data_IF_691618630481
#
_entry.id   IF_691618630481
#
_cell.length_a   1.000
_cell.length_b   1.000
_cell.length_c   1.000
_cell.angle_alpha   90.00
_cell.angle_beta   90.00
_cell.angle_gamma   90.00
#
_symmetry.space_group_name_H-M   'P 1'
#
loop_
_entity.id
_entity.type
_entity.pdbx_description
1 polymer ?
#
# COMPACT_ATOMS: atom_id res chain seq x y z
N UNK A 1 -58.32 44.15 -10.51
CA UNK A 1 -57.24 45.00 -9.91
C UNK A 1 -56.90 44.32 -8.98
N UNK A 2 -56.10 43.85 -8.83
CA UNK A 2 -55.53 43.14 -7.27
C UNK A 2 -53.93 43.35 -7.03
N UNK A 3 -53.54 44.13 -6.43
CA UNK A 3 -52.17 44.24 -5.50
C UNK A 3 -51.96 43.66 -5.29
N UNK A 4 -50.76 42.55 -5.76
CA UNK A 4 -49.79 41.82 -4.81
C UNK A 4 -48.32 42.14 -4.43
N UNK A 5 -48.41 42.93 -3.45
CA UNK A 5 -46.62 43.00 -3.03
C UNK A 5 -45.98 41.94 -2.74
N UNK A 6 -44.92 42.15 -3.10
CA UNK A 6 -44.03 40.47 -2.81
C UNK A 6 -43.24 40.62 -1.79
N UNK A 7 -42.32 39.61 -1.44
CA UNK A 7 -41.61 39.82 0.07
C UNK A 7 -40.00 39.80 -0.77
N UNK A 8 -39.42 40.66 -0.17
CA UNK A 8 -37.94 41.52 0.16
C UNK A 8 -37.56 39.91 1.04
N UNK A 9 -36.43 39.01 0.55
CA UNK A 9 -35.81 38.43 1.96
C UNK A 9 -34.18 39.11 1.57
N UNK A 10 -34.04 39.60 2.62
CA UNK A 10 -32.52 40.41 2.88
C UNK A 10 -31.50 39.29 3.37
N UNK A 11 -30.13 39.29 2.59
CA UNK A 11 -29.31 39.86 3.19
C UNK A 11 -28.75 39.01 4.38
N UNK A 12 -28.33 37.63 4.64
CA UNK A 12 -27.45 37.49 5.69
C UNK A 12 -25.99 37.79 5.67
N UNK A 13 -25.28 37.80 7.05
CA UNK A 13 -24.29 38.04 7.21
C UNK A 13 -22.97 36.91 6.96
N UNK A 14 -21.51 37.50 6.52
CA UNK A 14 -20.67 37.25 6.94
C UNK A 14 -20.57 37.16 8.42
N UNK A 15 -19.84 36.14 9.10
CA UNK A 15 -19.15 35.87 10.33
C UNK A 15 -17.38 35.43 10.03
N UNK A 16 -17.06 36.53 10.00
CA UNK A 16 -15.58 36.23 11.23
C UNK A 16 -15.26 36.12 11.77
N UNK A 17 -14.71 34.89 12.07
CA UNK A 17 -13.73 34.25 13.00
C UNK A 17 -12.82 34.18 13.06
N UNK A 18 -12.14 35.67 13.62
CA UNK A 18 -10.83 35.67 14.09
C UNK A 18 -10.83 36.03 15.42
N UNK A 19 -9.95 35.64 15.97
CA UNK A 19 -8.67 35.50 17.24
C UNK A 19 -9.21 35.25 18.43
N UNK A 20 -8.83 34.23 19.34
CA UNK A 20 -8.28 34.67 20.15
C UNK A 20 -8.13 33.68 21.34
N UNK A 21 -7.16 32.79 21.74
CA UNK A 21 -7.08 32.08 22.95
C UNK A 21 -5.79 31.89 23.17
N UNK A 22 -4.95 33.15 23.71
CA UNK A 22 -4.13 32.80 24.73
C UNK A 22 -3.62 32.30 26.01
N UNK A 23 -3.80 30.99 26.37
CA UNK A 23 -3.05 30.65 27.65
C UNK A 23 -1.44 30.08 27.70
N UNK A 24 -1.14 30.89 28.21
CA UNK A 24 -0.06 30.41 29.70
C UNK A 24 0.83 29.67 29.41
N UNK A 25 2.00 30.02 29.28
CA UNK A 25 3.42 29.52 30.19
C UNK A 25 2.61 28.88 31.59
N UNK A 26 3.29 27.65 31.41
CA UNK A 26 3.87 27.18 32.89
C UNK A 26 4.72 26.11 32.67
N UNK A 27 6.22 26.46 33.79
CA UNK A 27 7.43 25.87 33.53
C UNK A 27 6.85 24.79 34.23
N UNK A 28 7.32 23.41 34.24
CA UNK A 28 7.81 21.99 34.43
C UNK A 28 8.92 22.05 34.68
N UNK A 29 9.50 22.27 35.45
CA UNK A 29 11.13 21.32 35.76
C UNK A 29 10.83 19.98 36.57
N UNK A 30 12.00 19.59 36.23
CA UNK A 30 12.50 18.55 37.42
C UNK A 30 11.63 17.00 37.49
N UNK A 31 12.00 16.17 36.86
CA UNK A 31 13.35 15.19 38.05
C UNK A 31 13.48 13.68 37.21
N UNK A 32 15.01 13.86 37.16
CA UNK A 32 15.89 12.13 36.15
C UNK A 32 15.88 12.17 37.83
N UNK A 33 15.07 10.78 37.77
CA UNK A 33 15.41 9.65 38.97
C UNK A 33 15.76 8.77 38.27
N UNK A 34 17.11 8.31 38.56
CA UNK A 34 17.65 7.32 37.78
C UNK A 34 17.52 6.42 38.80
N UNK A 35 17.30 4.93 38.62
CA UNK A 35 17.48 3.45 39.52
C UNK A 35 18.60 3.00 39.64
N UNK A 36 18.97 3.38 40.84
CA UNK A 36 20.21 2.63 41.39
C UNK A 36 20.23 1.05 41.25
N UNK A 37 21.28 0.17 40.56
CA UNK A 37 21.23 -1.13 41.45
C UNK A 37 22.36 -1.49 42.33
N UNK A 38 22.52 -2.73 42.84
CA UNK A 38 23.55 -2.78 44.13
C UNK A 38 24.28 -3.49 43.24
N UNK A 39 25.97 -3.00 43.93
CA UNK A 39 26.94 -4.19 43.63
C UNK A 39 26.75 -5.59 44.14
N UNK A 40 27.36 -5.99 43.31
CA UNK A 40 27.72 -7.41 43.13
C UNK A 40 29.46 -7.74 42.84
N UNK A 41 29.97 -7.84 43.88
CA UNK A 41 31.06 -8.15 44.13
C UNK A 41 31.45 -9.76 44.15
N UNK A 42 33.01 -9.97 43.27
CA UNK A 42 33.95 -11.64 43.56
C UNK A 42 33.69 -11.85 42.10
N UNK A 43 34.65 -12.62 41.64
CA UNK A 43 35.05 -13.66 41.21
C UNK A 43 36.36 -13.47 40.35
N UNK A 44 37.84 -13.63 40.84
CA UNK A 44 38.55 -13.89 40.32
C UNK A 44 38.94 -15.05 39.51
N UNK A 45 39.67 -14.98 38.15
CA UNK A 45 39.60 -16.37 37.35
C UNK A 45 40.65 -15.82 36.63
N UNK A 46 41.74 -15.99 36.83
CA UNK A 46 42.90 -16.16 35.83
C UNK A 46 42.94 -17.66 34.68
N UNK A 47 42.80 -17.33 33.58
CA UNK A 47 43.67 -18.44 32.49
C UNK A 47 43.23 -17.94 30.84
N UNK A 48 44.47 -17.20 30.96
CA UNK A 48 46.16 -18.44 30.26
C UNK A 48 45.24 -19.06 28.94
N UNK A 49 45.42 -18.49 27.45
CA UNK A 49 45.13 -19.42 26.28
C UNK A 49 45.40 -18.43 25.25
N UNK A 50 46.71 -18.49 24.53
CA UNK A 50 47.40 -17.81 23.26
C UNK A 50 47.40 -19.19 22.43
N UNK A 51 46.71 -18.57 21.05
CA UNK A 51 47.44 -19.15 19.31
C UNK A 51 46.82 -18.41 18.60
N UNK A 52 47.56 -18.46 18.20
CA UNK A 52 47.85 -17.95 16.61
C UNK A 52 47.13 -18.58 15.32
N UNK A 53 46.56 -17.97 14.57
CA UNK A 53 46.90 -18.37 13.46
C UNK A 53 46.59 -17.34 12.26
N UNK A 54 48.06 -16.86 11.66
CA UNK A 54 48.19 -16.35 10.75
C UNK A 54 47.73 -17.13 9.30
N UNK A 55 47.01 -16.76 8.76
CA UNK A 55 46.66 -17.04 7.14
C UNK A 55 46.23 -15.93 6.28
N UNK A 56 47.21 -15.89 5.18
CA UNK A 56 47.25 -15.71 3.76
C UNK A 56 46.75 -14.57 3.27
N UNK A 57 46.84 -13.81 2.48
CA UNK A 57 46.40 -13.07 1.53
C UNK A 57 46.14 -14.09 -0.05
N UNK A 58 44.94 -13.96 -0.82
CA UNK A 58 45.12 -14.82 -2.31
C UNK A 58 44.39 -13.70 -2.86
N UNK A 59 44.66 -12.91 -3.68
CA UNK A 59 44.17 -12.69 -4.66
C UNK A 59 43.65 -13.27 -5.84
N UNK A 60 42.51 -13.58 -6.28
CA UNK A 60 42.12 -14.65 -7.30
C UNK A 60 41.20 -13.41 -8.24
N UNK A 61 41.67 -12.79 -9.23
CA UNK A 61 40.85 -12.61 -10.22
C UNK A 61 40.56 -13.57 -11.01
N UNK A 62 39.07 -13.29 -11.21
CA UNK A 62 38.53 -14.32 -12.11
C UNK A 62 37.41 -13.64 -13.17
N UNK A 63 37.50 -13.06 -14.16
CA UNK A 63 36.30 -12.94 -15.34
C UNK A 63 35.37 -11.92 -15.43
N UNK A 64 34.72 -11.36 -15.75
CA UNK A 64 33.36 -10.81 -16.03
C UNK A 64 32.53 -12.02 -17.19
N UNK A 65 31.60 -12.23 -16.36
CA UNK A 65 30.26 -13.42 -17.14
C UNK A 65 29.18 -12.13 -18.34
N UNK A 66 30.04 -12.62 -18.82
CA UNK A 66 29.60 -12.25 -20.43
C UNK A 66 28.26 -12.73 -20.61
N UNK A 67 26.56 -12.08 -20.35
CA UNK A 67 25.60 -12.83 -20.86
C UNK A 67 25.11 -12.88 -21.98
N UNK A 68 25.00 -14.20 -22.54
CA UNK A 68 24.75 -14.34 -24.07
C UNK A 68 23.20 -13.80 -23.86
N UNK A 69 23.07 -12.78 -24.95
CA UNK A 69 21.93 -12.03 -25.51
C UNK A 69 21.27 -13.11 -26.62
N UNK A 70 19.73 -13.97 -25.39
CA UNK A 70 19.06 -14.61 -26.32
C UNK A 70 17.84 -14.13 -26.83
N UNK A 71 17.52 -14.08 -28.56
CA UNK A 71 16.92 -13.28 -29.39
C UNK A 71 15.44 -13.83 -28.86
N UNK A 72 14.52 -13.01 -29.00
CA UNK A 72 12.70 -13.46 -28.91
C UNK A 72 12.86 -14.31 -30.27
N UNK A 73 12.12 -15.56 -29.76
CA UNK A 73 11.51 -16.72 -30.93
C UNK A 73 10.20 -16.07 -30.97
N UNK A 74 9.96 -15.68 -31.95
CA UNK A 74 8.08 -15.14 -32.91
C UNK A 74 7.85 -16.87 -33.02
N UNK A 75 6.67 -16.81 -32.20
CA UNK A 75 5.77 -18.21 -32.69
C UNK A 75 4.84 -17.50 -31.95
N UNK A 76 3.02 -17.67 -32.62
CA UNK A 76 2.46 -18.16 -34.21
C UNK A 76 1.25 -17.63 -33.82
N UNK A 77 1.08 -16.60 -35.61
CA UNK A 77 -0.32 -16.23 -35.31
C UNK A 77 -1.28 -17.47 -35.84
N UNK A 78 -2.06 -18.19 -35.23
CA UNK A 78 -2.96 -19.15 -35.91
C UNK A 78 -4.71 -18.40 -35.89
N UNK A 79 -4.39 -17.91 -37.54
CA UNK A 79 -5.64 -17.62 -38.20
C UNK A 79 -6.82 -18.98 -37.76
N UNK A 80 -7.74 -18.29 -37.60
CA UNK A 80 -9.00 -19.24 -37.76
C UNK A 80 -10.68 -18.96 -38.26
N UNK A 81 -11.22 -19.11 -39.00
CA UNK A 81 -12.34 -19.16 -39.70
C UNK A 81 -13.33 -18.77 -39.79
N UNK A 82 -13.79 -17.16 -40.88
CA UNK A 82 -15.17 -17.32 -40.87
C UNK A 82 -16.01 -18.49 -40.97
N UNK A 83 -17.23 -17.75 -39.96
CA UNK A 83 -18.50 -19.22 -40.37
C UNK A 83 -19.38 -17.78 -40.63
N UNK A 84 -19.73 -18.06 -42.25
CA UNK A 84 -21.51 -16.74 -42.27
C UNK A 84 -22.59 -18.03 -42.16
N UNK A 85 -23.28 -17.28 -41.65
CA UNK A 85 -24.83 -17.69 -41.30
C UNK A 85 -25.51 -16.24 -41.90
N UNK A 86 -26.30 -17.09 -43.11
CA UNK A 86 -26.91 -15.95 -43.60
C UNK A 86 -28.37 -16.61 -43.13
N UNK A 87 -29.20 -15.69 -42.76
CA UNK A 87 -31.01 -16.01 -42.14
C UNK A 87 -31.93 -15.10 -42.29
N UNK A 88 -31.89 -14.62 -43.47
CA UNK A 88 -33.36 -13.80 -43.45
C UNK A 88 -34.48 -13.79 -43.02
N UNK A 89 -35.09 -13.51 -41.95
CA UNK A 89 -36.35 -13.08 -41.71
C UNK A 89 -37.33 -11.97 -41.42
N UNK A 90 -37.86 -11.57 -42.28
CA UNK A 90 -39.16 -11.08 -41.83
C UNK A 90 -38.79 -9.48 -40.91
N UNK A 91 -39.24 -8.40 -41.31
CA UNK A 91 -39.71 -7.01 -41.37
C UNK A 91 -41.53 -7.44 -41.12
N UNK A 92 -41.32 -6.87 -39.83
CA UNK A 92 -43.34 -6.84 -38.98
C UNK A 92 -42.51 -5.11 -38.51
N UNK A 93 -42.82 -4.10 -38.67
CA UNK A 93 -43.10 -3.31 -38.57
C UNK A 93 -43.98 -2.74 -36.95
N UNK A 94 -42.71 -3.20 -35.92
CA UNK A 94 -43.39 -2.62 -34.29
C UNK A 94 -42.84 -1.40 -33.95
N UNK A 95 -43.45 0.09 -34.05
CA UNK A 95 -42.79 0.79 -33.55
C UNK A 95 -41.99 0.46 -32.41
N UNK A 96 -40.93 0.74 -31.81
CA UNK A 96 -40.40 0.65 -30.19
C UNK A 96 -41.00 1.87 -29.81
N UNK A 97 -41.88 1.48 -28.89
CA UNK A 97 -41.89 2.71 -27.68
C UNK A 97 -40.92 2.94 -26.84
N UNK A 98 -40.07 4.05 -26.93
CA UNK A 98 -38.62 3.97 -25.86
C UNK A 98 -39.48 4.62 -25.14
N UNK A 99 -39.58 4.14 -24.85
CA UNK A 99 -39.94 4.94 -23.00
C UNK A 99 -38.07 4.71 -22.76
N UNK A 100 -37.92 5.37 -22.63
CA UNK A 100 -36.57 5.87 -22.24
C UNK A 100 -36.74 6.42 -20.44
N UNK A 101 -36.69 5.06 -19.88
CA UNK A 101 -36.77 4.97 -18.53
C UNK A 101 -35.71 5.87 -17.96
N UNK A 102 -35.72 7.08 -17.55
CA UNK A 102 -35.37 8.57 -17.53
C UNK A 102 -35.05 8.27 -15.86
N UNK A 103 -35.24 7.24 -15.34
CA UNK A 103 -34.88 7.50 -13.72
C UNK A 103 -33.86 6.13 -14.07
N UNK A 104 -33.56 5.60 -15.38
CA UNK A 104 -32.43 4.65 -14.96
C UNK A 104 -30.77 5.28 -14.99
N UNK A 105 -30.93 6.92 -15.33
CA UNK A 105 -29.74 7.64 -15.31
C UNK A 105 -29.48 8.47 -14.02
N UNK A 106 -30.56 8.51 -12.95
CA UNK A 106 -29.84 8.98 -11.76
C UNK A 106 -29.29 7.67 -10.53
N UNK A 107 -28.10 6.78 -11.70
CA UNK A 107 -27.11 6.16 -10.59
C UNK A 107 -26.44 7.37 -10.16
N UNK A 108 -26.23 6.77 -8.38
CA UNK A 108 -25.34 7.70 -8.06
C UNK A 108 -23.68 7.62 -8.39
N UNK A 109 -23.48 8.39 -8.43
CA UNK A 109 -22.13 9.01 -8.80
C UNK A 109 -20.99 8.96 -7.82
N UNK A 110 -21.26 8.37 -6.67
CA UNK A 110 -20.86 8.72 -5.68
C UNK A 110 -19.59 7.28 -5.23
N UNK A 111 -19.88 6.32 -5.79
CA UNK A 111 -18.86 5.26 -5.72
C UNK A 111 -17.24 5.64 -6.08
N UNK A 112 -17.40 6.30 -7.17
CA UNK A 112 -16.07 6.44 -7.92
C UNK A 112 -14.83 7.51 -7.11
N UNK A 113 -15.34 8.30 -6.23
CA UNK A 113 -14.92 9.30 -5.65
C UNK A 113 -14.32 8.43 -4.46
N UNK A 114 -15.12 8.17 -3.94
CA UNK A 114 -15.21 7.27 -2.39
C UNK A 114 -13.88 6.71 -3.05
N UNK A 115 -13.94 5.73 -3.82
CA UNK A 115 -12.63 4.88 -4.00
C UNK A 115 -11.18 5.40 -4.45
N UNK A 116 -11.45 6.22 -4.67
CA UNK A 116 -10.45 7.06 -5.11
C UNK A 116 -9.82 7.94 -4.01
N UNK A 117 -10.55 8.32 -3.11
CA UNK A 117 -10.57 9.07 -1.53
C UNK A 117 -10.03 8.03 -0.93
N UNK A 118 -9.94 6.42 -0.52
CA UNK A 118 -9.68 5.53 -0.09
C UNK A 118 -8.24 5.50 -0.63
N UNK A 119 -8.12 5.03 -2.09
CA UNK A 119 -6.46 5.04 -2.61
C UNK A 119 -5.91 6.05 -2.25
N UNK A 120 -5.88 7.01 -2.40
CA UNK A 120 -5.16 8.57 -2.27
C UNK A 120 -4.35 8.57 -1.14
N UNK A 121 -5.88 8.04 0.25
CA UNK A 121 -4.90 8.16 1.47
C UNK A 121 -4.17 6.89 1.70
N UNK A 122 -4.19 5.66 1.00
CA UNK A 122 -3.32 4.98 1.46
C UNK A 122 -2.00 4.93 0.29
N UNK A 123 -2.28 6.41 -0.59
CA UNK A 123 -1.14 6.36 -1.37
C UNK A 123 -0.44 8.16 -0.41
N UNK A 124 -0.60 8.02 0.16
CA UNK A 124 -0.09 9.33 1.35
C UNK A 124 1.12 8.62 1.73
N UNK A 125 2.18 9.57 1.30
CA UNK A 125 3.56 9.75 1.75
C UNK A 125 4.16 9.22 3.43
N UNK A 126 3.62 9.23 4.43
CA UNK A 126 3.68 9.11 5.54
C UNK A 126 3.65 7.67 5.77
N UNK A 127 1.99 7.64 5.53
CA UNK A 127 1.39 5.71 5.50
C UNK A 127 2.79 5.05 4.51
N UNK A 128 2.67 5.16 3.24
CA UNK A 128 3.74 4.53 2.42
C UNK A 128 5.29 4.03 3.50
N UNK A 129 5.53 5.45 3.62
CA UNK A 129 7.16 5.60 4.38
C UNK A 129 7.32 5.09 5.56
N UNK A 130 6.09 5.04 6.59
CA UNK A 130 6.03 4.35 8.27
C UNK A 130 5.86 2.81 7.62
N UNK A 131 4.96 1.94 6.85
CA UNK A 131 4.89 0.75 5.95
C UNK A 131 6.21 0.18 5.50
N UNK A 132 7.02 1.31 4.67
CA UNK A 132 8.02 0.78 3.81
C UNK A 132 9.08 0.26 5.17
N UNK A 133 9.63 1.46 6.25
CA UNK A 133 10.39 1.07 6.96
C UNK A 133 10.23 -0.29 8.07
N UNK A 134 8.64 0.19 8.31
CA UNK A 134 8.35 -1.72 9.10
C UNK A 134 8.68 -2.90 7.85
N UNK A 135 8.63 -2.84 6.62
CA UNK A 135 8.60 -3.92 6.11
C UNK A 135 10.34 -4.22 5.59
N UNK A 136 10.97 -2.59 5.78
CA UNK A 136 12.78 -3.14 5.41
C UNK A 136 13.32 -3.45 7.34
N UNK A 137 12.85 -3.35 8.22
CA UNK A 137 13.14 -3.99 9.51
C UNK A 137 12.80 -5.40 8.98
N UNK A 138 11.75 -6.01 8.65
CA UNK A 138 11.48 -7.23 9.48
C UNK A 138 11.91 -8.20 7.70
N UNK A 139 12.37 -7.56 6.74
CA UNK A 139 12.21 -8.50 5.25
C UNK A 139 13.60 -9.02 5.46
N UNK A 140 14.32 -8.83 6.56
CA UNK A 140 15.75 -10.16 6.56
C UNK A 140 15.28 -11.55 7.30
N UNK A 141 14.28 -11.74 7.78
CA UNK A 141 14.03 -12.76 8.35
C UNK A 141 13.32 -13.97 7.18
N UNK A 142 13.31 -13.65 5.82
CA UNK A 142 12.17 -14.70 4.61
C UNK A 142 13.70 -14.95 4.07
N UNK A 143 13.44 -15.85 3.99
CA UNK A 143 14.51 -16.60 2.96
C UNK A 143 14.31 -16.48 1.36
N UNK A 144 15.04 -16.62 0.33
CA UNK A 144 14.95 -16.46 -0.95
C UNK A 144 14.00 -17.35 -1.88
N UNK A 145 13.81 -18.41 -1.48
CA UNK A 145 12.93 -19.57 -2.03
C UNK A 145 11.79 -19.00 -2.09
N UNK A 146 10.92 -19.98 -3.19
CA UNK A 146 9.74 -19.95 -3.21
C UNK A 146 8.73 -20.03 -2.35
N UNK A 147 7.70 -18.77 -1.41
CA UNK A 147 7.30 -19.41 -0.29
C UNK A 147 6.06 -20.60 -0.54
N UNK A 148 5.94 -21.39 -1.56
CA UNK A 148 5.08 -22.45 -1.78
C UNK A 148 5.78 -23.91 -1.08
N UNK A 149 7.12 -23.38 -1.01
CA UNK A 149 8.35 -24.58 -1.70
C UNK A 149 9.06 -24.71 0.71
N UNK A 150 8.86 -23.63 0.88
CA UNK A 150 9.41 -23.16 2.36
C UNK A 150 8.53 -23.30 3.17
N UNK A 151 8.68 -23.85 4.53
CA UNK A 151 8.68 -24.02 5.77
C UNK A 151 8.06 -22.70 6.39
N UNK A 152 6.98 -22.65 6.84
CA UNK A 152 6.30 -21.27 7.30
C UNK A 152 6.37 -21.41 8.80
N UNK A 153 7.30 -20.23 9.05
CA UNK A 153 7.59 -20.10 10.22
C UNK A 153 6.40 -19.12 11.19
N UNK A 154 6.15 -19.77 12.48
CA UNK A 154 5.11 -19.18 13.10
C UNK A 154 5.37 -17.35 13.15
N UNK A 155 6.47 -17.02 13.19
CA UNK A 155 6.93 -15.54 13.27
C UNK A 155 6.27 -14.64 12.12
N UNK A 156 6.09 -15.48 10.77
CA UNK A 156 5.76 -14.55 9.50
C UNK A 156 4.61 -14.49 9.78
N UNK A 157 3.42 -15.59 10.35
CA UNK A 157 1.89 -15.13 10.08
C UNK A 157 1.80 -13.90 11.55
N UNK A 158 2.60 -13.95 12.48
CA UNK A 158 2.45 -12.67 13.20
C UNK A 158 2.80 -11.72 12.66
N UNK A 159 4.01 -11.63 11.69
CA UNK A 159 4.41 -10.63 10.91
C UNK A 159 3.61 -10.05 10.14
N UNK A 160 2.53 -11.05 9.41
CA UNK A 160 1.41 -10.73 8.23
C UNK A 160 0.15 -10.34 8.78
N UNK A 161 -0.22 -10.37 10.40
CA UNK A 161 -0.77 -10.17 11.06
C UNK A 161 -1.01 -8.46 11.36
N UNK A 162 0.53 -8.20 11.82
CA UNK A 162 1.07 -6.73 11.88
C UNK A 162 1.09 -5.78 10.93
N UNK A 163 1.30 -6.52 9.48
CA UNK A 163 1.03 -5.70 8.31
C UNK A 163 -0.25 -5.34 8.05
N UNK A 164 -1.55 -6.39 8.13
CA UNK A 164 -2.44 -6.45 8.03
C UNK A 164 -3.11 -5.07 9.31
N UNK A 165 -2.69 -5.50 10.40
CA UNK A 165 -3.15 -4.42 11.44
C UNK A 165 -2.68 -2.92 11.43
N UNK A 166 -1.61 -2.48 10.02
CA UNK A 166 -1.53 -0.92 9.61
C UNK A 166 -2.28 -0.92 8.78
N UNK A 167 -2.89 -1.43 7.90
CA UNK A 167 -3.53 -1.28 6.66
C UNK A 167 -4.85 -0.83 7.35
N UNK A 168 -5.75 -1.85 8.38
CA UNK A 168 -6.96 -1.77 9.04
C UNK A 168 -7.09 -0.39 10.01
N UNK A 169 -5.83 -0.30 10.89
CA UNK A 169 -6.05 1.32 11.09
C UNK A 169 -6.28 2.30 10.27
N UNK A 170 -5.26 2.60 9.28
CA UNK A 170 -5.49 3.56 8.52
C UNK A 170 -7.04 3.69 7.26
N UNK A 171 -7.28 2.32 7.15
CA UNK A 171 -8.87 2.21 6.53
C UNK A 171 -9.73 3.37 7.68
N UNK A 172 -9.52 2.66 9.15
CA UNK A 172 -10.37 3.23 9.92
C UNK A 172 -10.23 4.47 10.23
N UNK A 173 -9.16 5.10 10.18
CA UNK A 173 -8.92 6.71 10.34
C UNK A 173 -9.46 7.19 9.03
N UNK A 174 -9.38 6.95 7.92
CA UNK A 174 -9.85 7.82 6.66
C UNK A 174 -11.59 7.92 6.40
N UNK A 175 -11.66 6.24 6.84
CA UNK A 175 -13.50 6.26 7.22
C UNK A 175 -14.19 7.28 8.10
N UNK A 176 -13.30 7.22 8.70
CA UNK A 176 -13.96 8.08 9.90
C UNK A 176 -13.49 9.49 10.23
N UNK A 177 -12.88 9.70 9.20
CA UNK A 177 -12.24 11.69 8.81
C UNK A 177 -13.76 11.98 8.04
N UNK A 178 -13.92 10.67 7.03
CA UNK A 178 -14.59 11.37 5.92
C UNK A 178 -16.30 10.53 6.21
N UNK A 179 -16.51 10.30 7.68
CA UNK A 179 -17.52 10.04 8.06
C UNK A 179 -18.58 8.79 7.47
N UNK A 180 -17.90 8.21 6.58
CA UNK A 180 -18.67 7.06 6.06
C UNK A 180 -19.18 5.99 6.90
N UNK A 181 -19.82 5.11 6.58
CA UNK A 181 -20.38 4.04 6.83
C UNK A 181 -20.07 2.69 6.58
N UNK A 182 -19.02 2.74 7.22
CA UNK A 182 -18.67 0.79 6.84
C UNK A 182 -19.49 0.04 6.18
N UNK A 183 -20.62 -0.45 6.89
CA UNK A 183 -21.53 -1.15 6.18
C UNK A 183 -22.09 -0.63 4.90
N UNK A 184 -22.13 0.48 4.60
CA UNK A 184 -22.38 1.13 2.93
C UNK A 184 -21.26 1.22 2.22
N UNK A 185 -19.92 1.12 2.63
CA UNK A 185 -18.83 1.07 1.72
C UNK A 185 -19.05 -0.54 1.01
N UNK A 186 -19.47 -1.68 1.99
CA UNK A 186 -19.17 -3.16 1.58
C UNK A 186 -20.68 -3.16 0.57
N UNK A 187 -21.59 -2.80 0.63
CA UNK A 187 -22.34 -2.78 0.09
C UNK A 187 -21.99 -2.34 -1.19
N UNK A 188 -21.67 -0.96 -1.48
CA UNK A 188 -21.02 -0.31 -3.04
C UNK A 188 -19.64 -0.98 -3.66
N UNK A 189 -18.99 -1.97 -2.47
CA UNK A 189 -18.04 -3.03 -2.50
C UNK A 189 -18.97 -3.98 -3.71
N UNK A 190 -19.41 -4.78 -2.72
CA UNK A 190 -20.62 -5.42 -3.15
C UNK A 190 -20.94 -5.58 -4.67
N UNK A 191 -21.49 -4.18 -5.09
CA UNK A 191 -22.45 -4.25 -5.82
C UNK A 191 -21.48 -4.06 -7.23
N UNK A 192 -20.54 -3.43 -6.69
CA UNK A 192 -19.25 -2.73 -7.87
C UNK A 192 -18.69 -4.08 -8.33
N UNK A 193 -18.18 -4.96 -7.58
CA UNK A 193 -18.03 -5.98 -7.95
C UNK A 193 -18.53 -7.34 -9.00
N UNK A 194 -20.24 -7.00 -8.27
CA UNK A 194 -21.01 -7.81 -9.02
C UNK A 194 -20.71 -7.42 -10.50
N UNK A 195 -20.89 -5.99 -10.76
CA UNK A 195 -20.93 -5.19 -11.99
C UNK A 195 -19.99 -4.51 -12.51
N UNK A 196 -18.43 -4.89 -13.20
CA UNK A 196 -17.86 -4.69 -13.69
C UNK A 196 -18.02 -3.32 -14.73
N UNK A 197 -18.86 -3.37 -15.81
CA UNK A 197 -19.19 -3.02 -16.60
C UNK A 197 -19.17 -0.51 -16.83
N UNK A 198 -18.28 -0.60 -15.78
CA UNK A 198 -19.02 0.91 -15.98
C UNK A 198 -17.47 1.25 -15.14
N UNK A 199 -16.12 1.01 -14.47
CA UNK A 199 -14.99 1.45 -14.37
C UNK A 199 -14.09 1.65 -15.31
N UNK A 200 -13.50 2.57 -15.84
CA UNK A 200 -12.32 3.35 -16.83
C UNK A 200 -11.73 3.99 -15.71
N UNK A 201 -10.80 3.75 -14.59
CA UNK A 201 -10.00 4.72 -13.88
C UNK A 201 -9.26 4.97 -14.99
N UNK A 202 -9.15 6.25 -14.80
CA UNK A 202 -8.25 6.85 -16.10
C UNK A 202 -6.89 7.72 -14.86
N UNK A 203 -6.80 6.92 -13.88
CA UNK A 203 -5.84 7.48 -12.86
C UNK A 203 -4.09 6.84 -13.45
N UNK A 204 -3.44 7.49 -12.98
CA UNK A 204 -1.93 6.67 -13.53
C UNK A 204 -1.42 5.45 -12.81
N UNK A 205 -1.77 4.85 -13.69
CA UNK A 205 -1.83 2.91 -13.75
C UNK A 205 -0.91 2.66 -12.56
N UNK A 206 0.37 3.08 -12.85
CA UNK A 206 1.61 2.67 -12.38
C UNK A 206 1.41 3.18 -10.90
N UNK A 207 0.60 4.32 -10.15
CA UNK A 207 0.75 4.38 -8.58
C UNK A 207 -0.28 3.73 -8.39
N UNK A 208 -1.53 3.46 -8.83
CA UNK A 208 -1.97 2.65 -7.62
C UNK A 208 -2.02 1.25 -8.24
N UNK A 209 -0.88 1.06 -8.92
CA UNK A 209 -0.46 -0.89 -8.63
C UNK A 209 0.21 -0.87 -7.87
N UNK A 210 1.05 -0.20 -7.04
CA UNK A 210 1.57 -0.09 -6.09
C UNK A 210 0.90 -0.34 -5.03
N UNK A 211 -0.13 0.21 -4.90
CA UNK A 211 -0.88 0.23 -3.75
C UNK A 211 -1.76 -1.02 -3.33
N UNK A 212 -2.54 -1.23 -4.85
CA UNK A 212 -2.56 -2.49 -4.74
C UNK A 212 -2.45 -3.81 -4.54
N UNK A 213 -1.03 -3.76 -4.84
CA UNK A 213 -0.29 -4.82 -4.54
C UNK A 213 0.22 -5.17 -3.26
N UNK A 214 0.18 -3.67 -2.90
CA UNK A 214 0.71 -3.93 -0.58
C UNK A 214 -0.91 -4.02 -0.11
N UNK A 215 -1.75 -3.48 -0.34
CA UNK A 215 -3.39 -3.77 -0.46
C UNK A 215 -3.57 -5.80 -0.54
N UNK A 216 -3.11 -5.58 -1.35
CA UNK A 216 -3.13 -7.40 -1.73
C UNK A 216 -2.31 -7.92 -0.89
N UNK A 217 -1.28 -7.49 -0.68
CA UNK A 217 -0.35 -8.59 0.17
C UNK A 217 -1.16 -8.52 2.04
N UNK A 218 -1.79 -7.76 1.94
CA UNK A 218 -2.55 -7.62 3.74
C UNK A 218 -3.52 -8.34 3.65
N UNK A 219 -3.90 -9.07 2.80
CA UNK A 219 -4.83 -9.90 2.77
C UNK A 219 -4.35 -11.62 2.26
N UNK A 220 -3.42 -12.01 1.40
CA UNK A 220 -3.44 -13.02 1.20
C UNK A 220 -1.54 -13.22 1.55
N UNK A 221 -1.47 -14.26 2.61
CA UNK A 221 -0.25 -14.02 2.98
C UNK A 221 0.79 -14.66 2.54
N UNK A 222 0.70 -15.23 1.39
CA UNK A 222 1.75 -15.93 0.17
C UNK A 222 2.51 -14.14 -0.57
N UNK A 223 1.58 -13.59 -0.97
CA UNK A 223 2.09 -12.75 -1.58
C UNK A 223 2.27 -11.57 -0.49
N UNK A 224 2.15 -11.38 0.83
CA UNK A 224 2.72 -10.90 1.92
C UNK A 224 3.97 -11.29 1.62
N UNK A 225 4.50 -12.74 2.15
CA UNK A 225 5.47 -12.94 1.78
C UNK A 225 6.51 -13.18 0.60
N UNK A 226 6.14 -12.57 -0.42
CA UNK A 226 6.72 -12.36 -1.74
C UNK A 226 7.26 -10.52 -1.54
N UNK A 227 6.11 -10.11 -1.00
CA UNK A 227 6.47 -8.61 -1.09
C UNK A 227 7.54 -8.33 -0.06
N UNK A 228 7.99 -9.46 1.20
CA UNK A 228 9.01 -8.99 1.86
C UNK A 228 10.70 -9.57 0.92
N UNK A 229 10.20 -10.83 0.56
CA UNK A 229 11.31 -11.28 -0.54
C UNK A 229 11.85 -10.04 -1.43
N UNK A 230 10.68 -9.28 -2.08
CA UNK A 230 10.59 -8.72 -2.95
C UNK A 230 11.42 -6.93 -1.96
N UNK A 231 11.17 -6.80 -0.68
CA UNK A 231 11.89 -5.75 -0.07
C UNK A 231 13.37 -6.11 0.52
N UNK A 232 13.68 -7.50 0.49
CA UNK A 232 14.97 -7.92 0.73
C UNK A 232 15.93 -7.96 0.01
N UNK A 233 15.31 -8.24 -1.32
CA UNK A 233 16.19 -8.08 -2.71
C UNK A 233 16.74 -6.51 -3.25
N UNK A 234 15.29 -5.42 -2.90
CA UNK A 234 15.97 -4.16 -3.00
C UNK A 234 16.67 -3.62 -1.90
N UNK A 235 16.92 -3.96 -0.58
CA UNK A 235 17.88 -3.88 0.44
C UNK A 235 19.06 -4.30 0.31
N UNK A 236 19.11 -5.34 -0.25
CA UNK A 236 20.58 -6.32 -1.07
C UNK A 236 20.94 -5.36 -2.31
N UNK A 237 20.17 -5.14 -2.83
CA UNK A 237 20.61 -4.33 -4.24
C UNK A 237 21.36 -2.71 -3.50
N UNK A 238 20.79 -2.24 -2.80
CA UNK A 238 20.90 -0.75 -2.34
C UNK A 238 22.54 -1.06 -1.32
N UNK A 239 22.61 -2.17 -0.67
CA UNK A 239 24.05 -2.56 -0.06
C UNK A 239 25.61 -2.63 -1.27
N UNK A 240 24.45 -3.68 -1.80
CA UNK A 240 25.61 -3.93 -2.96
C UNK A 240 26.34 -2.70 -3.96
N UNK A 241 25.59 -1.43 -3.91
CA UNK A 241 25.46 -0.39 -4.73
C UNK A 241 26.63 0.52 -4.14
N UNK A 242 26.06 0.30 -3.00
CA UNK A 242 26.60 1.69 -1.61
C UNK A 242 27.82 1.20 -1.22
N UNK A 243 28.21 0.22 -0.84
CA UNK A 243 28.71 -0.72 0.19
C UNK A 243 28.14 -0.46 1.30
N UNK A 244 28.61 -1.88 2.02
CA UNK A 244 28.25 -1.86 3.24
C UNK A 244 28.12 -0.71 4.74
N UNK A 245 29.28 0.16 4.07
CA UNK A 245 29.73 0.68 5.10
C UNK A 245 29.40 2.57 5.09
N UNK A 246 29.26 2.78 3.67
CA UNK A 246 27.94 3.85 3.43
C UNK A 246 26.68 3.59 3.50
N UNK A 247 26.02 2.56 3.40
CA UNK A 247 24.66 1.78 3.54
C UNK A 247 24.46 2.37 5.29
N UNK A 248 25.34 1.57 6.20
CA UNK A 248 24.77 2.16 7.60
C UNK A 248 25.19 3.50 8.10
N UNK A 249 25.83 4.09 7.48
CA UNK A 249 26.67 5.67 7.45
C UNK A 249 25.39 6.49 7.29
N UNK A 250 24.66 5.86 6.48
CA UNK A 250 23.57 7.26 5.31
C UNK A 250 22.02 7.55 7.03
N UNK A 251 22.47 6.83 7.71
CA UNK A 251 21.54 6.91 9.13
C UNK A 251 19.94 6.75 8.72
N UNK A 252 19.18 6.55 7.30
CA UNK A 252 18.48 6.36 6.88
C UNK A 252 17.23 5.22 7.56
N UNK A 253 18.11 4.30 7.89
CA UNK A 253 17.46 3.20 8.85
C UNK A 253 17.75 2.44 10.37
N UNK A 254 18.87 3.51 11.04
CA UNK A 254 19.14 3.89 12.03
C UNK A 254 18.70 3.87 13.36
#
# INVERSE_FOLDING_TARGET
>A
MVSVSGPSCARSPEQDVAKNSSRSMLSTSASSSRPSTPATKNGSGSSKGASSSTGAPGEKEKSPMRLPLHNPTTCSTSSSPHSRRSGASSTAARKPDMDLDLDAISRPVMPIYMYREILDAFSDDDFTMNLMMWSFKHCDQFPDEDPVDVEQKLEWTQLHQDYRAKFEERAEAVLQEAGYDVEKIIDEITKFVKNPRGFHLEADEDSIHGVLDALTASEDYIKFVRHMQSVKARKQWARNIMGDDAFEASGFFG
#
